data_IF_425974243800
#
_entry.id   IF_425974243800
#
_cell.length_a   1.000
_cell.length_b   1.000
_cell.length_c   1.000
_cell.angle_alpha   90.00
_cell.angle_beta   90.00
_cell.angle_gamma   90.00
#
_symmetry.space_group_name_H-M   'P 1'
#
loop_
_entity.id
_entity.type
_entity.pdbx_description
1 polymer ?
#
# COMPACT_ATOMS: atom_id res chain seq x y z
N UNK A 1 33.68 -13.73 34.50
CA UNK A 1 32.63 -14.29 33.76
C UNK A 1 31.67 -12.90 34.42
N UNK A 2 31.36 -12.43 33.59
CA UNK A 2 30.73 -11.01 33.35
C UNK A 2 28.71 -11.67 32.96
N UNK A 3 28.05 -11.65 33.59
CA UNK A 3 26.86 -11.79 33.81
C UNK A 3 26.17 -10.43 32.95
N UNK A 4 25.41 -10.75 31.62
CA UNK A 4 24.75 -9.81 31.19
C UNK A 4 23.28 -9.59 31.32
N UNK A 5 23.06 -8.47 32.02
CA UNK A 5 21.27 -8.54 32.65
C UNK A 5 20.66 -7.82 31.12
N UNK A 6 19.66 -8.74 30.98
CA UNK A 6 18.70 -8.42 29.98
C UNK A 6 17.97 -7.74 30.66
N UNK A 7 17.60 -6.46 30.58
CA UNK A 7 16.36 -5.70 30.69
C UNK A 7 15.13 -5.89 30.17
N UNK A 8 14.16 -6.68 30.78
CA UNK A 8 13.09 -6.86 30.02
C UNK A 8 12.45 -5.41 30.00
N UNK A 9 11.96 -5.17 28.65
CA UNK A 9 10.68 -3.74 28.23
C UNK A 9 9.37 -4.01 28.86
N UNK A 10 9.65 -3.19 30.34
CA UNK A 10 8.04 -2.84 31.01
C UNK A 10 6.75 -2.24 30.33
N UNK A 11 7.10 -1.24 29.42
CA UNK A 11 6.48 -0.76 28.45
C UNK A 11 6.10 0.53 28.56
N UNK A 12 5.07 1.50 28.05
CA UNK A 12 5.80 2.85 28.35
C UNK A 12 4.73 3.11 29.48
N UNK A 13 5.09 4.28 30.18
CA UNK A 13 4.20 5.10 31.07
C UNK A 13 3.88 5.63 30.28
N UNK A 14 2.37 6.32 31.05
CA UNK A 14 0.91 6.75 30.56
C UNK A 14 1.71 8.03 30.41
N UNK A 15 2.46 9.10 31.12
CA UNK A 15 3.41 10.06 30.82
C UNK A 15 4.08 10.10 29.15
N UNK A 16 4.59 8.83 29.36
CA UNK A 16 5.50 9.30 28.01
C UNK A 16 4.53 9.24 26.63
N UNK A 17 3.52 8.58 26.84
CA UNK A 17 2.06 8.15 25.79
C UNK A 17 1.78 9.69 25.26
N UNK A 18 1.01 10.05 26.47
CA UNK A 18 0.85 11.78 26.39
C UNK A 18 1.53 13.00 26.17
N UNK A 19 3.08 12.65 26.77
CA UNK A 19 4.06 13.69 26.07
C UNK A 19 4.25 12.79 24.33
N UNK A 20 4.19 12.01 23.88
CA UNK A 20 4.00 11.47 22.48
C UNK A 20 3.17 11.90 21.87
N UNK A 21 1.83 12.15 22.36
CA UNK A 21 0.35 12.40 21.93
C UNK A 21 0.88 13.96 22.11
N UNK A 22 1.49 15.05 22.93
CA UNK A 22 1.36 16.31 22.62
C UNK A 22 2.63 16.83 21.72
N UNK A 23 3.75 16.12 21.38
CA UNK A 23 4.92 15.66 20.17
C UNK A 23 3.82 16.07 18.76
N UNK A 24 3.04 14.92 18.99
CA UNK A 24 2.65 14.65 17.64
C UNK A 24 1.30 16.14 17.27
N UNK A 25 0.85 16.47 18.24
CA UNK A 25 -0.24 17.13 18.20
C UNK A 25 0.35 18.75 17.70
N UNK A 26 1.55 18.92 18.32
CA UNK A 26 2.25 20.52 18.23
C UNK A 26 2.74 19.74 16.73
N UNK A 27 3.40 19.37 16.22
CA UNK A 27 3.78 18.64 14.83
C UNK A 27 2.79 18.97 13.81
N UNK A 28 1.42 18.22 13.99
CA UNK A 28 0.31 18.53 13.04
C UNK A 28 0.61 20.27 13.09
N UNK A 29 -0.13 20.65 14.67
CA UNK A 29 0.66 22.49 14.38
C UNK A 29 0.80 23.19 13.41
N UNK A 30 2.79 22.67 13.66
CA UNK A 30 3.22 23.51 12.56
C UNK A 30 3.38 23.23 11.17
N UNK A 31 2.86 22.33 10.59
CA UNK A 31 2.16 21.84 9.67
C UNK A 31 1.20 22.63 8.61
N UNK A 32 -0.03 23.37 9.68
CA UNK A 32 -0.92 24.47 9.36
C UNK A 32 -2.08 23.07 9.26
N UNK A 33 -2.03 21.93 9.72
CA UNK A 33 -3.24 21.09 9.83
C UNK A 33 -4.02 21.22 10.96
N UNK A 34 -4.49 22.52 10.79
CA UNK A 34 -5.65 22.62 12.30
C UNK A 34 -6.86 22.32 11.83
N UNK A 35 -7.51 21.36 12.35
CA UNK A 35 -9.09 20.95 12.12
C UNK A 35 -10.00 21.43 10.91
N UNK A 36 -9.71 20.44 9.80
CA UNK A 36 -10.36 20.74 8.25
C UNK A 36 -11.34 20.05 8.65
N UNK A 37 -12.17 21.49 8.59
CA UNK A 37 -14.04 20.60 8.57
C UNK A 37 -13.73 19.97 6.49
N UNK A 38 -14.27 18.52 7.30
CA UNK A 38 -14.37 17.80 5.95
C UNK A 38 -15.91 18.51 4.68
N UNK A 39 -15.36 19.35 3.97
CA UNK A 39 -16.32 19.66 3.11
C UNK A 39 -16.14 18.71 1.91
N UNK A 40 -17.00 18.39 2.30
CA UNK A 40 -17.72 16.66 1.17
C UNK A 40 -17.79 17.27 -0.33
N UNK A 41 -16.54 16.78 -1.11
CA UNK A 41 -16.14 17.06 -2.36
C UNK A 41 -16.61 16.35 -3.06
N UNK A 42 -17.80 15.92 -3.37
CA UNK A 42 -18.48 15.21 -4.04
C UNK A 42 -18.56 15.28 -5.49
N UNK A 43 -17.09 14.38 -6.19
CA UNK A 43 -16.92 14.66 -7.29
C UNK A 43 -15.93 13.37 -7.95
N UNK A 44 -16.24 11.87 -7.31
CA UNK A 44 -15.83 10.43 -7.95
C UNK A 44 -16.96 10.57 -8.95
N UNK A 45 -16.48 10.39 -10.31
CA UNK A 45 -17.08 9.91 -11.35
C UNK A 45 -17.02 8.48 -11.56
N UNK A 46 -18.08 7.74 -10.95
CA UNK A 46 -17.94 6.30 -10.40
C UNK A 46 -17.99 6.11 -12.14
N UNK A 47 -16.85 5.17 -12.93
CA UNK A 47 -17.13 4.64 -14.24
C UNK A 47 -17.52 3.35 -14.13
N UNK A 48 -19.02 2.98 -14.13
CA UNK A 48 -19.40 1.32 -14.18
C UNK A 48 -18.42 0.73 -15.35
N UNK A 49 -18.63 -0.21 -14.73
CA UNK A 49 -17.72 -1.61 -15.31
C UNK A 49 -18.94 -2.33 -15.44
N UNK A 50 -20.09 -2.57 -16.51
CA UNK A 50 -20.84 -3.04 -16.83
C UNK A 50 -20.31 -4.50 -17.95
N UNK A 51 -19.99 -5.25 -17.45
CA UNK A 51 -19.66 -6.18 -18.49
C UNK A 51 -20.74 -7.28 -18.25
N UNK A 52 -21.61 -6.81 -19.46
CA UNK A 52 -23.16 -7.54 -20.09
C UNK A 52 -22.39 -8.97 -20.88
N UNK A 53 -22.52 -9.86 -20.95
CA UNK A 53 -23.13 -11.37 -21.16
C UNK A 53 -21.91 -12.38 -20.27
N UNK A 54 -23.10 -13.17 -19.65
CA UNK A 54 -22.16 -14.56 -20.41
C UNK A 54 -23.58 -15.31 -19.40
N UNK A 55 -24.54 -16.39 -20.01
CA UNK A 55 -26.19 -16.91 -19.88
C UNK A 55 -25.87 -17.87 -18.58
N UNK A 56 -27.36 -17.73 -18.29
CA UNK A 56 -27.59 -19.02 -16.74
C UNK A 56 -27.13 -20.03 -17.18
N UNK A 57 -26.54 -20.92 -16.10
CA UNK A 57 -26.58 -22.40 -15.97
C UNK A 57 -27.16 -22.71 -14.06
N UNK A 58 -28.37 -22.59 -13.92
CA UNK A 58 -29.18 -22.79 -12.64
C UNK A 58 -28.83 -24.42 -11.99
N UNK A 59 -28.21 -24.54 -11.04
CA UNK A 59 -28.36 -25.04 -9.99
C UNK A 59 -28.21 -24.34 -8.47
N UNK A 60 -29.38 -25.06 -8.12
CA UNK A 60 -29.56 -24.59 -6.68
C UNK A 60 -28.14 -24.39 -5.81
N UNK A 61 -28.04 -23.05 -5.14
CA UNK A 61 -27.14 -23.33 -4.04
C UNK A 61 -27.22 -22.24 -3.35
N UNK A 62 -27.64 -22.17 -1.77
CA UNK A 62 -28.17 -21.06 -0.94
C UNK A 62 -26.81 -19.98 -1.15
N UNK A 63 -26.73 -18.26 -1.86
CA UNK A 63 -25.62 -18.08 -1.56
C UNK A 63 -26.16 -16.55 -1.18
N UNK A 64 -25.73 -16.85 0.20
CA UNK A 64 -26.38 -15.59 1.20
C UNK A 64 -25.58 -14.44 0.04
N UNK A 65 -26.73 -13.62 -0.22
CA UNK A 65 -26.66 -11.69 -0.62
C UNK A 65 -25.80 -11.21 0.30
N UNK A 66 -24.80 -10.40 -0.45
CA UNK A 66 -24.13 -8.96 -0.16
C UNK A 66 -22.69 -9.63 0.77
N UNK A 67 -21.77 -9.75 -0.06
CA UNK A 67 -20.19 -9.57 0.44
C UNK A 67 -19.88 -8.65 -0.29
N UNK A 68 -20.36 -8.10 -0.79
CA UNK A 68 -19.54 -6.62 -1.26
C UNK A 68 -19.26 -5.26 -0.91
N UNK A 69 -18.24 -5.68 0.20
CA UNK A 69 -17.60 -4.47 1.17
C UNK A 69 -16.67 -5.14 1.98
N UNK A 70 -15.63 -3.90 2.35
CA UNK A 70 -14.39 -4.24 2.78
C UNK A 70 -14.88 -4.61 3.95
N UNK A 71 -15.31 -4.98 5.12
CA UNK A 71 -15.94 -4.61 6.18
C UNK A 71 -15.30 -4.13 7.23
N UNK A 72 -15.18 -2.50 7.66
CA UNK A 72 -14.30 -1.62 8.99
C UNK A 72 -14.95 -2.72 10.23
N UNK A 73 -15.30 -3.61 9.80
CA UNK A 73 -15.94 -4.13 11.57
C UNK A 73 -14.72 -5.09 12.11
N UNK A 74 -13.67 -4.12 12.70
CA UNK A 74 -12.83 -5.10 13.49
C UNK A 74 -13.18 -5.58 15.26
N UNK A 75 -14.33 -5.48 15.37
CA UNK A 75 -14.99 -5.97 16.55
C UNK A 75 -14.80 -7.47 16.55
N UNK A 76 -13.76 -8.26 16.31
CA UNK A 76 -13.32 -9.95 16.58
C UNK A 76 -13.34 -10.14 17.66
N UNK A 77 -13.50 -8.99 18.87
CA UNK A 77 -13.71 -9.40 20.45
C UNK A 77 -15.05 -9.57 20.96
N UNK A 78 -16.04 -9.70 20.46
CA UNK A 78 -16.95 -9.77 21.47
C UNK A 78 -17.38 -11.33 20.64
N UNK A 79 -17.64 -11.75 19.49
CA UNK A 79 -18.10 -12.99 18.94
C UNK A 79 -16.93 -13.98 18.91
N UNK A 80 -16.40 -14.72 20.19
CA UNK A 80 -15.40 -15.11 20.56
C UNK A 80 -14.75 -15.74 19.45
N UNK A 81 -13.28 -14.95 19.92
CA UNK A 81 -12.00 -15.63 18.85
C UNK A 81 -12.01 -16.13 17.52
N UNK A 82 -11.70 -15.16 16.49
CA UNK A 82 -11.54 -15.74 15.30
C UNK A 82 -11.33 -17.26 15.61
N UNK A 83 -11.85 -18.34 14.94
CA UNK A 83 -10.61 -19.66 14.57
C UNK A 83 -9.43 -18.84 13.76
N UNK A 84 -8.22 -18.63 14.66
CA UNK A 84 -7.06 -18.09 14.44
C UNK A 84 -6.90 -19.32 13.86
N UNK A 85 -6.58 -19.67 11.99
CA UNK A 85 -6.58 -20.33 11.19
C UNK A 85 -5.01 -20.53 11.98
N UNK A 86 -5.08 -21.48 12.56
CA UNK A 86 -2.78 -21.67 12.84
C UNK A 86 -2.95 -22.56 11.74
N UNK A 87 -1.83 -22.63 10.81
CA UNK A 87 -1.78 -23.45 9.49
C UNK A 87 -1.57 -24.76 10.10
N UNK A 88 -2.18 -25.50 9.79
CA UNK A 88 -1.86 -27.47 10.10
C UNK A 88 -0.86 -27.41 9.38
N UNK A 89 0.30 -27.16 8.98
CA UNK A 89 1.33 -27.98 8.32
C UNK A 89 2.98 -27.02 9.00
N UNK A 90 3.58 -27.10 8.23
CA UNK A 90 5.79 -26.59 7.96
C UNK A 90 5.12 -25.25 7.40
N UNK A 91 4.93 -23.95 8.81
CA UNK A 91 4.79 -22.67 8.35
C UNK A 91 6.46 -22.14 7.98
N UNK A 92 6.37 -21.27 6.83
CA UNK A 92 7.82 -20.26 6.85
C UNK A 92 8.11 -20.72 5.23
N UNK A 93 9.09 -20.17 4.75
CA UNK A 93 9.19 -19.66 3.40
C UNK A 93 9.02 -21.12 2.72
N UNK A 94 8.72 -21.24 1.68
CA UNK A 94 8.70 -23.01 0.78
C UNK A 94 9.73 -22.73 0.01
N UNK A 95 10.51 -21.42 -0.40
CA UNK A 95 11.36 -21.10 -0.94
C UNK A 95 12.45 -20.74 -0.06
N UNK A 96 13.62 -21.44 -0.13
CA UNK A 96 14.96 -20.85 0.70
C UNK A 96 15.85 -20.33 -0.27
N UNK A 97 16.38 -19.23 -0.66
CA UNK A 97 17.44 -18.62 -1.06
C UNK A 97 18.73 -19.25 -0.22
N UNK A 98 19.74 -18.79 -1.21
CA UNK A 98 21.24 -18.89 -0.58
C UNK A 98 21.18 -17.93 0.20
N UNK A 99 22.43 -18.18 1.63
CA UNK A 99 22.46 -16.94 1.91
C UNK A 99 23.16 -15.70 1.64
N UNK A 100 23.97 -16.39 0.43
CA UNK A 100 24.32 -14.79 -0.49
C UNK A 100 23.50 -13.71 -1.56
N UNK A 101 22.35 -14.35 -1.10
CA UNK A 101 21.01 -13.32 -1.70
C UNK A 101 21.20 -12.18 -1.74
N UNK A 102 20.72 -11.28 -2.41
CA UNK A 102 20.40 -9.55 -2.41
C UNK A 102 18.64 -9.81 -2.38
N UNK A 103 18.15 -8.58 -1.38
CA UNK A 103 17.15 -8.02 -1.69
C UNK A 103 16.37 -8.02 -2.97
N UNK A 104 16.66 -8.11 -3.91
CA UNK A 104 16.23 -8.11 -4.83
C UNK A 104 15.89 -9.40 -5.37
N UNK A 105 16.61 -10.23 -5.02
CA UNK A 105 16.04 -11.81 -5.47
C UNK A 105 15.21 -12.58 -5.16
N UNK A 106 15.29 -12.35 -3.61
CA UNK A 106 13.71 -12.57 -2.84
C UNK A 106 12.59 -11.48 -3.71
N UNK A 107 12.87 -9.80 -4.07
CA UNK A 107 11.68 -9.44 -4.51
C UNK A 107 11.22 -10.13 -5.77
N UNK A 108 12.29 -10.69 -6.72
CA UNK A 108 11.94 -11.34 -7.78
C UNK A 108 11.43 -13.03 -7.61
N UNK A 109 11.13 -13.15 -6.74
CA UNK A 109 10.12 -14.38 -6.10
C UNK A 109 8.83 -14.28 -6.00
N UNK A 110 8.61 -12.48 -5.89
CA UNK A 110 7.40 -12.38 -5.72
C UNK A 110 6.76 -11.63 -6.78
N UNK A 111 7.80 -10.98 -7.70
CA UNK A 111 7.16 -10.28 -8.86
C UNK A 111 8.02 -11.08 -10.00
N UNK A 112 7.51 -12.12 -10.47
CA UNK A 112 8.16 -12.48 -11.39
C UNK A 112 8.47 -11.43 -13.05
N UNK A 113 9.04 -12.23 -13.66
CA UNK A 113 8.69 -11.78 -15.07
C UNK A 113 7.55 -11.24 -15.17
N UNK A 114 6.75 -12.44 -15.67
CA UNK A 114 5.67 -13.02 -16.29
C UNK A 114 4.39 -11.80 -15.69
N UNK A 115 4.49 -12.31 -14.36
CA UNK A 115 3.68 -11.18 -13.52
C UNK A 115 3.97 -9.61 -13.88
N UNK A 116 5.39 -8.77 -14.30
CA UNK A 116 5.31 -7.87 -14.37
C UNK A 116 5.14 -7.31 -15.74
N UNK A 117 5.32 -8.34 -16.89
CA UNK A 117 4.94 -8.39 -18.14
C UNK A 117 3.00 -7.80 -18.25
N UNK A 118 2.48 -9.20 -17.36
CA UNK A 118 0.71 -9.06 -17.16
C UNK A 118 0.59 -7.38 -16.60
N UNK A 119 0.95 -7.05 -15.91
CA UNK A 119 1.12 -5.78 -15.67
C UNK A 119 1.38 -4.76 -16.47
N UNK A 120 1.98 -4.56 -17.35
CA UNK A 120 2.69 -3.84 -17.98
C UNK A 120 1.60 -3.88 -19.46
N UNK A 121 1.01 -5.34 -19.87
CA UNK A 121 -0.01 -5.71 -21.18
C UNK A 121 -1.40 -4.69 -20.37
N UNK A 122 -1.45 -4.90 -19.24
CA UNK A 122 -2.95 -4.41 -18.73
C UNK A 122 -2.79 -2.82 -18.34
N UNK A 123 -1.58 -2.57 -18.21
CA UNK A 123 -1.28 -1.07 -18.46
C UNK A 123 -1.04 -0.27 -20.05
N UNK A 124 -1.33 -0.47 -20.58
CA UNK A 124 -0.96 -0.71 -21.89
C UNK A 124 -2.58 -0.40 -22.30
N UNK A 125 -2.81 -1.90 -21.76
CA UNK A 125 -4.42 -1.85 -22.34
C UNK A 125 -5.39 -0.42 -22.02
N UNK A 126 -5.05 -0.21 -20.26
CA UNK A 126 -5.89 0.87 -20.00
C UNK A 126 -5.67 2.32 -20.35
N UNK A 127 -4.31 2.40 -20.83
CA UNK A 127 -4.06 3.77 -21.72
C UNK A 127 -4.67 3.90 -22.71
N UNK A 128 -4.38 3.35 -23.72
CA UNK A 128 -5.25 3.15 -24.70
C UNK A 128 -6.86 3.17 -24.46
N UNK A 129 -7.29 2.78 -23.84
CA UNK A 129 -8.64 3.22 -23.79
C UNK A 129 -8.80 4.24 -22.98
N UNK A 130 -8.12 5.00 -22.38
CA UNK A 130 -8.29 6.51 -21.95
C UNK A 130 -8.11 7.59 -23.20
N UNK A 131 -7.15 7.03 -23.90
CA UNK A 131 -6.96 7.57 -25.23
C UNK A 131 -7.74 7.95 -25.83
N UNK A 132 -8.93 6.65 -26.01
CA UNK A 132 -9.50 6.49 -26.95
C UNK A 132 -11.06 7.27 -26.37
N UNK A 133 -11.34 7.08 -25.14
CA UNK A 133 -12.30 8.12 -24.13
C UNK A 133 -12.15 9.28 -24.13
N UNK A 134 -11.05 9.34 -24.13
CA UNK A 134 -10.49 10.97 -23.42
C UNK A 134 -9.47 11.45 -24.83
N UNK A 135 -9.82 11.27 -26.27
CA UNK A 135 -8.82 12.38 -26.98
C UNK A 135 -8.29 13.65 -26.84
N UNK A 136 -9.12 14.40 -25.95
CA UNK A 136 -8.98 16.02 -25.58
C UNK A 136 -7.54 16.28 -24.52
N UNK A 137 -7.40 15.24 -23.73
CA UNK A 137 -7.19 15.36 -21.97
C UNK A 137 -5.73 15.03 -22.60
N UNK A 138 -4.94 14.36 -23.15
CA UNK A 138 -3.93 13.55 -23.53
C UNK A 138 -2.86 14.63 -24.28
N UNK A 139 -2.31 15.56 -23.74
CA UNK A 139 -1.35 16.46 -24.29
C UNK A 139 0.25 15.83 -24.37
N UNK A 140 0.20 14.61 -24.03
CA UNK A 140 1.61 14.22 -24.72
C UNK A 140 1.29 12.55 -25.19
N UNK A 141 2.22 11.86 -26.10
CA UNK A 141 1.47 10.43 -26.34
C UNK A 141 2.04 9.45 -25.18
N UNK A 142 1.08 9.15 -25.23
CA UNK A 142 1.32 7.52 -24.23
C UNK A 142 2.65 6.68 -24.99
N UNK A 143 3.66 5.79 -24.02
CA UNK A 143 4.30 5.06 -24.24
C UNK A 143 4.32 4.31 -23.55
N UNK A 144 4.23 2.84 -23.91
CA UNK A 144 4.21 1.53 -23.18
C UNK A 144 5.39 1.51 -22.29
N UNK A 145 5.14 1.34 -20.84
CA UNK A 145 6.54 0.94 -19.92
C UNK A 145 7.05 0.01 -20.31
N UNK A 146 8.26 -0.31 -19.87
CA UNK A 146 9.24 -1.72 -20.39
C UNK A 146 9.61 -1.99 -18.79
N UNK A 147 9.87 -3.03 -18.81
CA UNK A 147 10.12 -4.01 -17.28
C UNK A 147 10.89 -3.44 -16.81
N UNK A 148 11.98 -2.94 -17.46
CA UNK A 148 12.73 -2.04 -16.13
C UNK A 148 11.93 -0.47 -15.62
N UNK A 149 11.45 0.13 -16.40
CA UNK A 149 10.63 1.46 -15.72
C UNK A 149 9.78 0.69 -14.73
N UNK A 150 8.97 -0.61 -15.08
CA UNK A 150 8.07 -0.91 -14.32
C UNK A 150 8.68 -1.32 -12.81
N UNK A 151 9.99 -1.99 -12.81
CA UNK A 151 10.95 -2.09 -11.86
C UNK A 151 10.88 -1.39 -10.71
N UNK A 152 11.41 -0.09 -11.73
CA UNK A 152 11.65 1.42 -11.00
C UNK A 152 10.90 2.27 -10.50
N UNK A 153 9.44 1.73 -11.37
CA UNK A 153 7.67 2.70 -10.47
C UNK A 153 7.87 1.71 -9.25
N UNK A 154 8.00 0.65 -9.07
CA UNK A 154 7.38 -0.64 -7.93
C UNK A 154 8.42 -0.14 -6.89
N UNK A 155 9.99 -0.07 -7.33
CA UNK A 155 11.17 0.76 -6.35
C UNK A 155 10.47 2.07 -5.93
N UNK A 156 10.19 2.92 -6.62
CA UNK A 156 9.79 4.06 -6.05
C UNK A 156 8.53 3.64 -5.10
N UNK A 157 7.61 3.38 -5.19
CA UNK A 157 6.22 2.91 -4.58
C UNK A 157 6.41 2.00 -3.04
N UNK A 158 7.81 1.47 -2.99
CA UNK A 158 8.19 1.08 -1.95
C UNK A 158 8.59 2.15 -0.97
N UNK A 159 9.75 2.82 -1.67
CA UNK A 159 10.39 3.89 -1.13
C UNK A 159 9.44 5.03 -0.45
N UNK A 160 8.40 5.36 -1.26
CA UNK A 160 7.19 5.89 -0.67
C UNK A 160 6.55 5.24 0.63
N UNK A 161 6.57 4.02 0.91
CA UNK A 161 5.88 3.38 1.91
C UNK A 161 6.59 3.58 2.97
N UNK A 162 8.10 3.71 2.69
CA UNK A 162 9.32 4.27 3.57
C UNK A 162 9.27 5.41 4.22
N UNK A 163 9.10 6.81 3.19
CA UNK A 163 9.33 7.71 3.56
C UNK A 163 7.52 8.52 3.17
N UNK A 164 7.60 7.92 3.90
CA UNK A 164 5.34 8.73 3.81
C UNK A 164 5.78 10.22 4.23
N UNK A 165 5.04 10.97 2.80
CA UNK A 165 5.02 11.94 2.86
C UNK A 165 3.22 12.61 2.90
N UNK A 166 3.14 13.50 3.42
CA UNK A 166 1.53 13.91 3.35
C UNK A 166 0.84 14.42 2.69
N UNK A 167 1.26 13.99 1.36
CA UNK A 167 0.71 14.64 -0.09
C UNK A 167 1.88 13.86 -1.28
N UNK A 168 1.04 13.07 -1.97
CA UNK A 168 1.30 12.86 -3.32
C UNK A 168 2.23 13.61 -4.22
N UNK A 169 1.73 14.88 -4.24
CA UNK A 169 2.66 15.92 -5.04
C UNK A 169 3.95 15.95 -4.52
N UNK A 170 4.00 16.27 -2.69
CA UNK A 170 4.75 16.06 -2.15
C UNK A 170 6.40 15.08 -2.65
N UNK A 171 6.22 13.70 -2.95
CA UNK A 171 6.76 13.06 -3.68
C UNK A 171 7.84 13.49 -5.02
N UNK A 172 6.99 14.42 -5.73
CA UNK A 172 7.39 14.90 -6.83
C UNK A 172 7.82 16.18 -6.97
N UNK A 173 7.68 17.28 -5.84
CA UNK A 173 8.63 18.17 -5.19
C UNK A 173 9.93 18.15 -5.11
N UNK A 174 10.58 19.15 -6.19
CA UNK A 174 11.85 19.48 -6.49
C UNK A 174 12.28 19.97 -5.00
N UNK A 175 11.38 20.72 -4.28
CA UNK A 175 11.57 21.61 -2.69
C UNK A 175 12.34 21.16 -1.94
N UNK A 176 13.55 21.75 -1.34
CA UNK A 176 14.66 21.58 -0.57
C UNK A 176 14.26 21.39 0.58
N UNK A 177 12.91 22.03 0.80
CA UNK A 177 12.62 21.69 2.61
C UNK A 177 11.81 20.18 2.87
N UNK A 178 11.59 19.90 1.72
CA UNK A 178 11.01 18.10 1.50
C UNK A 178 11.75 17.16 1.65
N UNK A 179 13.36 17.34 1.22
CA UNK A 179 14.16 16.54 1.06
C UNK A 179 14.68 16.19 2.74
N UNK A 180 14.29 13.79 2.51
CA UNK A 180 14.74 13.94 3.64
C UNK A 180 16.12 14.31 4.53
N UNK A 181 16.26 14.43 5.67
CA UNK A 181 17.53 15.22 6.65
C UNK A 181 18.22 13.98 6.43
N UNK A 182 19.40 13.92 5.68
CA UNK A 182 20.50 13.05 5.77
C UNK A 182 21.22 13.96 6.75
N UNK A 183 21.14 13.27 8.32
CA UNK A 183 22.24 13.36 9.37
C UNK A 183 23.49 13.17 8.74
N UNK A 184 24.30 14.22 8.39
CA UNK A 184 25.67 14.16 8.11
C UNK A 184 26.42 13.86 9.20
N UNK A 185 26.95 12.68 9.51
CA UNK A 185 28.10 12.16 10.14
C UNK A 185 29.00 12.47 9.74
N UNK A 186 29.46 13.53 11.35
CA UNK A 186 30.43 14.10 11.82
C UNK A 186 31.88 13.07 12.25
#
# INVERSE_FOLDING_TARGET
>A
MSESSDEEFDGFSQNEVDAAAQRYNDRLAQIGIGELDVVDNENESENDFSDENEPLVDEAGDRPAEADGWHENFNYYERGLPHIFLPRGNTGPTKVLDPDKEPVDFFSLLFTNAILQYIIQETDRYANKQIRDHPDENKSPWVTPTVEEMKAFLGLCFLMGINVKPDIKSYWSTDVMLRPRTSVKS
#
